data_IF_050854266521
#
_entry.id   IF_050854266521
#
_cell.length_a   1.000
_cell.length_b   1.000
_cell.length_c   1.000
_cell.angle_alpha   90.00
_cell.angle_beta   90.00
_cell.angle_gamma   90.00
#
_symmetry.space_group_name_H-M   'P 1'
#
loop_
_entity.id
_entity.type
_entity.pdbx_description
1 polymer ?
#
# COMPACT_ATOMS: atom_id res chain seq x y z
N UNK A 1 -17.97 32.16 16.39
CA UNK A 1 -16.65 32.49 16.02
C UNK A 1 -15.49 31.69 16.73
N UNK A 2 -15.42 30.63 16.58
CA UNK A 2 -14.95 29.40 16.83
C UNK A 2 -13.25 29.45 15.67
N UNK A 3 -12.44 29.54 17.02
CA UNK A 3 -10.77 30.20 15.89
C UNK A 3 -10.35 28.59 15.65
N UNK A 4 -9.48 28.52 14.60
CA UNK A 4 -8.87 27.60 14.25
C UNK A 4 -7.41 27.54 14.85
N UNK A 5 -6.98 26.64 16.02
CA UNK A 5 -5.87 26.27 16.47
C UNK A 5 -5.41 25.35 15.77
N UNK A 6 -3.87 25.69 15.32
CA UNK A 6 -3.09 24.98 14.62
C UNK A 6 -2.90 23.70 15.10
N UNK A 7 -3.27 22.48 14.24
CA UNK A 7 -2.56 21.07 14.52
C UNK A 7 -0.95 21.38 14.05
N UNK A 8 -0.25 21.04 15.47
CA UNK A 8 1.20 21.58 15.68
C UNK A 8 1.43 19.59 14.44
N UNK A 9 2.03 20.12 13.72
CA UNK A 9 2.83 19.32 12.94
C UNK A 9 4.00 17.97 14.23
N UNK A 10 3.41 17.36 14.38
CA UNK A 10 4.30 15.73 15.12
C UNK A 10 5.16 15.82 13.81
N UNK A 11 6.25 15.87 13.66
CA UNK A 11 7.33 15.09 13.16
C UNK A 11 7.08 13.53 12.83
N UNK A 12 6.80 12.94 11.53
CA UNK A 12 6.71 11.58 11.08
C UNK A 12 8.02 11.53 11.16
N UNK A 13 8.69 11.02 11.59
CA UNK A 13 9.79 10.49 11.53
C UNK A 13 9.85 9.26 9.91
N UNK A 14 10.34 9.72 8.66
CA UNK A 14 10.24 9.07 7.52
C UNK A 14 10.51 7.59 7.97
N UNK A 15 8.99 6.98 7.34
CA UNK A 15 9.16 5.59 8.10
C UNK A 15 9.71 4.48 7.01
N UNK A 16 10.92 4.20 7.80
CA UNK A 16 11.66 3.59 7.01
C UNK A 16 11.28 2.31 6.72
N UNK A 17 10.24 2.38 5.56
CA UNK A 17 10.20 1.16 4.53
C UNK A 17 11.63 0.55 3.74
N UNK A 18 12.57 0.97 4.75
CA UNK A 18 14.28 0.97 3.99
C UNK A 18 14.87 -0.34 4.79
N UNK A 19 14.69 -0.58 5.74
CA UNK A 19 14.99 -1.79 6.35
C UNK A 19 15.55 -2.97 5.93
N UNK A 20 14.32 -3.51 5.10
CA UNK A 20 14.88 -4.81 4.20
C UNK A 20 15.05 -4.54 3.11
N UNK A 21 15.08 -3.21 2.10
CA UNK A 21 15.69 -2.61 0.70
C UNK A 21 16.94 -3.03 1.29
N UNK A 22 17.64 -2.44 1.90
CA UNK A 22 19.53 -2.41 2.46
C UNK A 22 19.96 -3.78 2.04
N UNK A 23 20.15 -4.66 2.40
CA UNK A 23 20.02 -6.26 2.34
C UNK A 23 20.36 -6.75 0.72
N UNK A 24 19.06 -6.04 -0.27
CA UNK A 24 19.55 -6.07 -1.49
C UNK A 24 20.20 -5.48 -2.34
N UNK A 25 20.50 -4.05 -1.74
CA UNK A 25 21.43 -2.98 -2.66
C UNK A 25 23.03 -3.91 -2.38
N UNK A 26 22.69 -4.70 -1.20
CA UNK A 26 24.58 -4.79 -1.39
C UNK A 26 24.56 -6.21 -2.45
N UNK A 27 23.67 -6.83 -3.51
CA UNK A 27 23.86 -7.49 -3.87
C UNK A 27 23.56 -7.30 -5.50
N UNK A 28 23.33 -5.99 -5.51
CA UNK A 28 23.16 -5.28 -7.04
C UNK A 28 22.23 -5.34 -7.45
N UNK A 29 21.15 -6.15 -7.48
CA UNK A 29 20.02 -6.69 -7.82
C UNK A 29 18.85 -6.79 -7.49
N UNK A 30 17.84 -5.78 -7.40
CA UNK A 30 16.32 -5.36 -7.03
C UNK A 30 15.66 -6.70 -7.48
N UNK A 31 14.79 -7.52 -7.24
CA UNK A 31 14.10 -8.80 -7.48
C UNK A 31 12.86 -7.89 -8.81
N UNK A 32 12.55 -8.21 -9.60
CA UNK A 32 12.27 -7.70 -10.46
C UNK A 32 10.75 -8.14 -9.98
N UNK A 33 9.50 -7.45 -10.81
CA UNK A 33 8.28 -7.61 -10.39
C UNK A 33 7.66 -8.24 -10.99
N UNK A 34 6.99 -9.52 -10.44
CA UNK A 34 6.29 -10.92 -11.01
C UNK A 34 5.09 -9.65 -11.75
N UNK A 35 4.72 -10.56 -13.18
CA UNK A 35 3.65 -10.05 -13.89
C UNK A 35 2.52 -9.61 -12.79
N UNK A 36 1.37 -8.58 -13.62
CA UNK A 36 0.27 -8.15 -12.49
C UNK A 36 -0.58 -9.37 -13.05
N UNK A 37 -0.98 -9.89 -11.13
CA UNK A 37 -1.59 -11.11 -11.38
C UNK A 37 -3.00 -11.06 -11.28
N UNK A 38 -4.41 -11.61 -12.05
CA UNK A 38 -5.15 -11.32 -13.12
C UNK A 38 -6.20 -10.94 -11.48
N UNK A 39 -6.14 -11.17 -10.10
CA UNK A 39 -6.86 -10.26 -9.21
C UNK A 39 -6.60 -8.92 -9.18
N UNK A 40 -5.24 -8.42 -9.71
CA UNK A 40 -5.14 -7.18 -9.99
C UNK A 40 -6.10 -6.36 -11.27
N UNK A 41 -5.58 -7.04 -12.00
CA UNK A 41 -6.27 -6.56 -13.54
C UNK A 41 -8.19 -6.47 -13.26
N UNK A 42 -8.65 -7.43 -12.83
CA UNK A 42 -10.17 -7.69 -12.00
C UNK A 42 -10.72 -6.67 -11.24
N UNK A 43 -9.96 -6.05 -10.14
CA UNK A 43 -10.15 -5.03 -9.31
C UNK A 43 -10.21 -3.42 -9.66
N UNK A 44 -8.81 -3.58 -10.75
CA UNK A 44 -8.64 -2.17 -11.59
C UNK A 44 -9.48 -2.30 -12.54
N UNK A 45 -9.80 -3.28 -13.19
CA UNK A 45 -11.10 -2.69 -14.28
C UNK A 45 -12.41 -1.99 -13.61
N UNK A 46 -13.02 -3.15 -12.35
CA UNK A 46 -14.17 -2.56 -11.48
C UNK A 46 -14.20 -0.90 -11.26
N UNK A 47 -13.02 -0.91 -10.69
CA UNK A 47 -12.87 0.51 -9.86
C UNK A 47 -12.06 1.92 -10.72
N UNK A 48 -12.07 0.95 -12.14
CA UNK A 48 -11.21 1.88 -12.91
C UNK A 48 -10.08 3.04 -12.46
N UNK A 49 -9.15 2.18 -11.98
CA UNK A 49 -7.80 2.40 -11.77
C UNK A 49 -7.06 2.06 -12.81
N UNK A 50 -5.86 1.74 -13.32
CA UNK A 50 -4.57 1.15 -14.26
C UNK A 50 -4.10 0.27 -13.05
N UNK A 51 -4.21 -0.83 -14.28
CA UNK A 51 -3.67 -2.27 -13.30
C UNK A 51 -2.59 -1.93 -12.86
N UNK A 52 -1.30 -1.78 -13.69
CA UNK A 52 -0.30 -1.33 -13.53
C UNK A 52 0.39 -0.28 -12.17
N UNK A 53 -0.89 0.49 -12.20
CA UNK A 53 -1.00 1.81 -11.18
C UNK A 53 -1.15 1.01 -9.63
N UNK A 54 -2.05 -0.14 -9.55
CA UNK A 54 -2.50 -0.25 -8.44
C UNK A 54 -1.43 -1.76 -7.90
N UNK A 55 -1.00 -2.41 -9.08
CA UNK A 55 -0.39 -3.15 -8.26
C UNK A 55 1.49 -2.31 -8.40
N UNK A 56 1.90 -1.52 -9.09
CA UNK A 56 3.01 -0.68 -8.67
C UNK A 56 2.82 -0.30 -7.15
N UNK A 57 1.35 0.37 -6.79
CA UNK A 57 1.52 0.70 -4.87
C UNK A 57 1.23 -0.69 -4.02
N UNK A 58 0.65 -1.49 -4.60
CA UNK A 58 1.12 -2.58 -3.76
C UNK A 58 2.41 -3.23 -3.54
N UNK A 59 3.31 -3.34 -4.59
CA UNK A 59 4.81 -3.56 -4.59
C UNK A 59 5.41 -2.23 -3.72
N UNK A 60 4.88 -1.58 -3.75
CA UNK A 60 5.76 -0.08 -2.87
C UNK A 60 5.51 -0.41 -1.23
N UNK A 61 3.98 -0.87 -1.03
CA UNK A 61 3.65 -1.02 0.24
C UNK A 61 4.55 -2.38 0.79
N UNK A 62 3.95 -3.54 0.33
CA UNK A 62 3.65 -4.81 0.94
C UNK A 62 4.90 -5.66 0.00
N UNK A 63 5.73 -5.37 -0.48
CA UNK A 63 6.52 -6.53 -1.60
C UNK A 63 7.32 -7.10 -0.52
N UNK A 64 7.60 -8.50 -0.94
CA UNK A 64 8.49 -9.67 -0.54
C UNK A 64 9.07 -10.09 -1.74
N UNK A 65 10.23 -10.86 -1.46
CA UNK A 65 11.16 -11.54 -2.16
C UNK A 65 10.29 -12.96 -1.98
N UNK A 66 10.67 -13.34 -3.74
CA UNK A 66 9.83 -14.90 -3.77
C UNK A 66 10.75 -15.22 -4.83
N UNK A 67 11.72 -16.35 -4.62
CA UNK A 67 13.23 -16.57 -5.34
C UNK A 67 13.76 -15.17 -6.40
N UNK A 68 13.22 -15.16 -7.66
CA UNK A 68 13.64 -14.10 -8.63
C UNK A 68 13.23 -12.94 -8.71
N UNK A 69 11.81 -13.17 -8.03
CA UNK A 69 10.73 -11.95 -8.02
C UNK A 69 10.25 -11.36 -6.68
N UNK A 70 9.64 -10.23 -7.24
CA UNK A 70 8.80 -9.35 -6.01
C UNK A 70 7.68 -9.49 -5.92
N UNK A 71 6.71 -10.03 -5.28
CA UNK A 71 5.34 -9.63 -5.17
C UNK A 71 4.76 -9.02 -4.18
N UNK A 72 3.72 -8.53 -3.92
CA UNK A 72 3.29 -7.94 -2.78
C UNK A 72 2.76 -9.12 -1.86
N UNK A 73 3.04 -8.63 -0.83
CA UNK A 73 2.62 -9.80 0.62
C UNK A 73 1.34 -9.06 1.73
N UNK A 74 0.30 -10.29 1.35
CA UNK A 74 -0.86 -10.13 1.80
C UNK A 74 -1.26 -10.01 3.36
N UNK A 75 -0.24 -10.62 3.70
CA UNK A 75 -0.74 -10.86 5.66
C UNK A 75 0.76 -9.75 6.22
N UNK A 76 0.62 -8.71 5.86
CA UNK A 76 1.64 -7.76 6.35
C UNK A 76 0.96 -6.42 7.41
N UNK A 77 1.60 -6.09 8.08
CA UNK A 77 0.78 -5.31 9.00
C UNK A 77 2.08 -4.31 9.67
N UNK A 78 1.19 -2.42 9.26
CA UNK A 78 2.71 -2.03 9.96
C UNK A 78 1.63 -1.60 11.50
N UNK A 79 2.53 -1.38 12.59
CA UNK A 79 1.93 -1.24 13.63
C UNK A 79 2.46 0.05 14.30
N UNK A 80 1.69 1.04 14.26
CA UNK A 80 2.67 2.23 14.77
C UNK A 80 3.47 2.55 14.36
N UNK A 81 4.19 2.37 13.24
CA UNK A 81 5.53 2.05 12.23
C UNK A 81 6.35 1.34 11.79
N UNK A 82 6.22 0.04 12.95
CA UNK A 82 7.23 -1.69 13.07
C UNK A 82 6.22 -2.25 12.01
N UNK A 83 6.89 -2.62 10.57
CA UNK A 83 6.21 -3.40 9.83
C UNK A 83 6.89 -4.77 10.80
N UNK A 84 5.50 -5.76 10.18
CA UNK A 84 5.54 -7.42 10.64
C UNK A 84 4.79 -7.74 9.27
N UNK A 85 5.10 -9.36 9.08
CA UNK A 85 4.84 -10.49 8.67
C UNK A 85 4.54 -11.71 9.21
N UNK A 86 3.11 -11.96 8.59
CA UNK A 86 2.90 -13.04 9.24
C UNK A 86 3.05 -14.39 8.02
N UNK A 87 3.25 -15.05 8.80
CA UNK A 87 3.29 -16.84 7.68
C UNK A 87 1.70 -17.22 7.16
N UNK A 88 0.85 -17.08 8.36
CA UNK A 88 -1.12 -17.46 7.53
C UNK A 88 -1.94 -16.09 7.46
N UNK A 89 -2.68 -16.02 6.83
CA UNK A 89 -4.09 -14.87 7.22
C UNK A 89 -4.28 -15.36 8.35
N UNK A 90 -5.10 -16.43 9.02
CA UNK A 90 -5.25 -16.48 10.56
C UNK A 90 -4.86 -15.27 11.92
N UNK A 91 -2.68 -15.96 11.51
CA UNK A 91 -2.40 -14.96 12.26
C UNK A 91 -2.23 -13.57 12.25
N UNK A 92 -2.08 -13.21 10.93
CA UNK A 92 -2.50 -11.48 10.70
C UNK A 92 -3.28 -11.30 10.98
N UNK A 93 -4.43 -12.17 10.67
CA UNK A 93 -6.14 -11.64 11.70
C UNK A 93 -6.05 -11.59 12.86
N UNK A 94 -5.40 -12.54 13.46
CA UNK A 94 -5.72 -12.52 15.29
C UNK A 94 -4.77 -11.28 15.52
N UNK A 95 -3.35 -10.84 15.27
CA UNK A 95 -2.45 -9.93 14.92
C UNK A 95 -3.34 -8.60 15.34
N UNK A 96 -3.92 -8.29 14.45
CA UNK A 96 -4.75 -7.21 13.86
C UNK A 96 -5.98 -7.35 14.85
N UNK A 97 -6.97 -7.86 15.67
CA UNK A 97 -7.59 -8.24 16.59
C UNK A 97 -7.23 -7.51 17.95
N UNK A 98 -6.08 -8.49 18.39
CA UNK A 98 -5.11 -8.08 19.28
C UNK A 98 -4.35 -6.62 19.19
N UNK A 99 -4.21 -5.87 18.21
CA UNK A 99 -3.87 -4.25 18.51
C UNK A 99 -5.28 -3.83 18.78
N UNK A 100 -6.44 -3.67 18.01
CA UNK A 100 -7.48 -3.05 18.24
C UNK A 100 -7.93 -3.68 19.40
N UNK A 101 -7.98 -4.35 20.25
CA UNK A 101 -7.73 -4.30 21.72
C UNK A 101 -7.42 -3.67 22.55
N UNK A 102 -6.24 -3.23 22.35
CA UNK A 102 -5.49 -3.15 22.63
C UNK A 102 -5.83 -1.24 22.34
N UNK A 103 -6.57 -1.11 21.68
CA UNK A 103 -6.91 0.40 21.42
C UNK A 103 -5.95 1.21 20.53
N UNK A 104 -4.90 0.34 19.66
CA UNK A 104 -3.84 0.32 18.76
C UNK A 104 -4.50 0.79 17.39
N UNK A 105 -4.49 1.77 17.15
CA UNK A 105 -5.72 1.98 15.49
C UNK A 105 -4.79 2.61 14.88
N UNK A 106 -3.25 3.11 15.17
CA UNK A 106 -2.87 3.47 13.85
C UNK A 106 -1.93 1.65 13.16
N UNK A 107 -2.58 1.03 12.61
CA UNK A 107 -2.26 -0.16 12.10
C UNK A 107 -2.60 -0.23 10.30
N UNK A 108 -1.45 0.21 9.40
CA UNK A 108 -1.60 -0.43 8.34
C UNK A 108 -2.02 -1.79 7.47
N UNK A 109 -2.70 -1.72 6.94
CA UNK A 109 -2.86 -3.30 6.48
C UNK A 109 -2.94 -3.88 5.48
N UNK A 110 -2.40 -4.62 5.42
CA UNK A 110 -2.60 -6.28 3.88
C UNK A 110 -1.83 -5.67 2.43
N UNK A 111 -2.21 -5.84 1.37
CA UNK A 111 -1.05 -5.12 0.15
C UNK A 111 -1.35 -3.51 0.04
N UNK A 112 -2.03 -3.26 0.57
CA UNK A 112 -2.41 -1.68 0.12
C UNK A 112 -1.95 -1.00 1.32
N UNK A 113 -1.60 -1.52 2.70
CA UNK A 113 -1.16 -0.92 3.51
C UNK A 113 -2.17 0.39 4.17
N UNK A 114 -3.43 0.06 4.12
CA UNK A 114 -4.28 0.82 4.00
C UNK A 114 -4.80 0.82 6.08
N UNK A 115 -4.53 2.07 6.52
CA UNK A 115 -4.40 2.70 7.14
C UNK A 115 -5.94 2.25 7.92
N UNK A 116 -6.40 1.55 9.24
CA UNK A 116 -7.46 1.51 10.36
C UNK A 116 -7.91 2.52 10.53
N UNK A 117 -7.14 3.29 11.32
CA UNK A 117 -7.72 3.99 12.06
C UNK A 117 -8.80 5.27 10.84
N UNK A 118 -7.91 5.30 10.02
CA UNK A 118 -8.90 6.50 8.62
C UNK A 118 -10.13 5.77 7.95
N UNK A 119 -9.99 4.45 7.65
CA UNK A 119 -10.70 3.82 6.98
C UNK A 119 -11.28 2.51 7.45
N UNK A 120 -11.44 1.92 8.87
CA UNK A 120 -12.23 0.97 9.52
C UNK A 120 -13.44 0.60 8.86
N UNK A 121 -13.89 2.36 8.36
CA UNK A 121 -15.64 1.81 7.66
C UNK A 121 -15.47 1.19 6.37
N UNK A 122 -14.73 1.80 5.78
CA UNK A 122 -14.52 0.68 4.74
C UNK A 122 -13.78 -0.48 4.72
N UNK A 123 -12.79 -0.89 5.33
CA UNK A 123 -12.34 -2.58 5.82
C UNK A 123 -13.06 -2.77 6.33
N UNK A 124 -14.43 -2.54 7.46
CA UNK A 124 -15.37 -3.26 8.03
C UNK A 124 -15.14 -4.23 9.48
N UNK A 125 -13.90 -4.87 9.12
CA UNK A 125 -13.92 -5.38 9.88
C UNK A 125 -12.02 -6.61 9.89
N UNK A 126 -11.50 -6.98 10.79
CA UNK A 126 -10.40 -7.62 10.66
C UNK A 126 -9.68 -8.45 9.27
N UNK A 127 -10.72 -9.30 9.62
CA UNK A 127 -10.98 -11.02 8.55
C UNK A 127 -10.93 -9.95 7.04
N UNK A 128 -11.52 -8.78 7.06
CA UNK A 128 -12.41 -8.19 5.07
C UNK A 128 -10.79 -7.73 5.03
N UNK A 129 -10.27 -6.88 6.17
CA UNK A 129 -9.36 -5.41 6.23
C UNK A 129 -7.74 -6.57 5.50
N UNK A 130 -7.78 -7.73 6.03
CA UNK A 130 -6.98 -8.38 5.65
C UNK A 130 -6.80 -9.68 4.22
N UNK A 131 -8.29 -9.43 3.89
CA UNK A 131 -8.46 -10.58 2.60
C UNK A 131 -8.28 -9.87 1.32
N UNK A 132 -6.95 -10.25 0.46
CA UNK A 132 -6.23 -9.75 -0.75
C UNK A 132 -7.76 -8.87 -1.60
N UNK A 133 -8.82 -9.39 -1.68
CA UNK A 133 -9.49 -8.12 -2.84
C UNK A 133 -10.03 -7.45 -1.65
N UNK A 134 -10.82 -7.52 -1.19
CA UNK A 134 -11.28 -5.65 -0.41
C UNK A 134 -10.36 -5.11 0.28
N UNK A 135 -9.24 -5.60 0.38
CA UNK A 135 -7.77 -4.75 0.68
C UNK A 135 -7.57 -4.11 -0.75
N UNK A 136 -7.46 -4.99 -2.22
CA UNK A 136 -7.30 -4.29 -2.93
C UNK A 136 -8.36 -3.14 -3.62
N UNK A 137 -9.56 -3.97 -3.33
CA UNK A 137 -10.89 -2.86 -3.62
C UNK A 137 -10.71 -1.20 -3.18
N UNK A 138 -10.55 -1.67 -1.72
CA UNK A 138 -10.69 0.00 -0.85
C UNK A 138 -9.48 0.35 -1.06
N UNK A 139 -7.92 0.11 -1.37
CA UNK A 139 -6.59 1.02 -1.74
C UNK A 139 -7.36 1.53 -3.42
N UNK A 140 -7.82 0.60 -4.45
CA UNK A 140 -8.41 1.57 -5.18
C UNK A 140 -9.20 2.67 -5.75
N UNK A 141 -10.10 1.94 -4.66
CA UNK A 141 -11.25 3.18 -4.31
C UNK A 141 -10.56 4.60 -4.02
N UNK A 142 -9.42 4.23 -3.19
CA UNK A 142 -8.46 5.83 -2.79
C UNK A 142 -7.83 6.22 -3.57
N UNK A 143 -7.00 5.73 -4.31
CA UNK A 143 -6.58 5.77 -5.50
C UNK A 143 -7.51 6.13 -6.57
N UNK A 144 -8.77 5.89 -7.03
CA UNK A 144 -9.40 6.26 -7.62
C UNK A 144 -10.49 8.31 -7.52
N UNK A 145 -10.29 7.89 -5.97
CA UNK A 145 -10.81 9.30 -5.41
C UNK A 145 -9.63 10.73 -5.75
N UNK A 146 -8.91 10.18 -5.27
CA UNK A 146 -7.48 10.91 -5.80
C UNK A 146 -7.44 11.36 -7.18
N UNK A 147 -7.30 10.66 -8.08
CA UNK A 147 -7.38 10.60 -9.19
C UNK A 147 -8.47 11.74 -9.79
N UNK A 148 -9.71 11.35 -9.44
CA UNK A 148 -11.10 12.15 -9.59
C UNK A 148 -10.67 13.75 -9.48
N UNK A 149 -10.13 13.88 -8.10
CA UNK A 149 -9.36 15.81 -7.85
C UNK A 149 -8.73 15.89 -8.71
N UNK A 150 -7.21 15.49 -8.60
CA UNK A 150 -6.18 15.54 -9.37
C UNK A 150 -5.99 15.18 -11.12
N UNK A 151 -6.85 14.71 -11.46
CA UNK A 151 -6.72 14.54 -13.32
C UNK A 151 -5.11 13.72 -13.49
N UNK A 152 -4.78 13.41 -12.53
CA UNK A 152 -3.19 13.08 -12.42
C UNK A 152 -2.86 11.48 -11.84
N UNK A 153 -2.22 10.69 -12.88
CA UNK A 153 -2.03 9.58 -11.71
C UNK A 153 -0.61 9.63 -10.58
N UNK A 154 -0.04 10.28 -11.01
CA UNK A 154 1.53 10.76 -10.02
C UNK A 154 0.82 11.34 -8.93
N UNK A 155 0.00 12.13 -9.68
CA UNK A 155 -0.51 13.46 -7.98
C UNK A 155 -1.55 12.82 -7.32
N UNK A 156 -2.14 11.67 -8.15
CA UNK A 156 -3.46 10.92 -7.07
C UNK A 156 -2.52 9.84 -6.58
N UNK A 157 -1.20 9.06 -7.10
CA UNK A 157 -0.34 7.94 -6.06
C UNK A 157 0.31 8.82 -4.93
N UNK A 158 1.31 10.19 -4.92
CA UNK A 158 1.29 10.72 -4.04
C UNK A 158 0.47 11.35 -3.03
N UNK A 159 -0.63 11.79 -2.89
CA UNK A 159 -1.43 12.22 -2.22
C UNK A 159 -2.00 10.82 -1.69
N UNK A 160 -1.71 9.77 -1.94
CA UNK A 160 -2.43 8.36 -1.48
C UNK A 160 -1.32 8.06 -0.30
N UNK A 161 -0.41 8.69 -0.01
CA UNK A 161 0.60 8.33 0.86
C UNK A 161 0.42 9.70 1.82
N UNK A 162 0.75 11.04 0.98
CA UNK A 162 0.94 12.32 1.76
C UNK A 162 0.38 12.95 0.67
N UNK A 163 -0.65 13.98 1.52
CA UNK A 163 -1.15 15.10 0.36
C UNK A 163 0.25 15.87 0.32
N UNK A 164 1.26 16.47 1.16
CA UNK A 164 2.20 17.77 0.92
C UNK A 164 3.29 16.41 -0.05
N UNK A 165 3.38 17.52 -0.93
CA UNK A 165 4.57 17.13 -1.94
C UNK A 165 5.70 16.65 -1.50
N UNK A 166 6.08 17.70 -0.69
CA UNK A 166 7.68 17.04 0.05
C UNK A 166 7.85 16.05 0.17
N UNK A 167 6.87 15.09 1.01
CA UNK A 167 6.74 13.42 1.23
C UNK A 167 5.79 13.01 0.17
N UNK A 168 4.98 12.78 -0.80
CA UNK A 168 4.22 12.17 -1.15
C UNK A 168 4.98 12.03 -3.02
N UNK A 169 5.33 13.25 -3.26
CA UNK A 169 6.30 12.84 -4.57
C UNK A 169 7.39 12.39 -4.49
N UNK A 170 8.25 12.23 -3.65
CA UNK A 170 9.30 11.32 -3.32
C UNK A 170 8.85 9.45 -3.34
N UNK A 171 7.90 9.09 -2.61
CA UNK A 171 6.96 8.21 -2.97
C UNK A 171 6.05 8.07 -4.28
N UNK A 172 5.71 8.66 -5.07
CA UNK A 172 5.13 8.76 -6.28
C UNK A 172 6.48 8.20 -6.80
N UNK A 173 7.79 9.02 -7.32
CA UNK A 173 8.43 8.65 -7.86
C UNK A 173 9.08 7.13 -7.48
N UNK A 174 8.84 6.47 -6.28
CA UNK A 174 9.22 4.85 -6.01
C UNK A 174 8.28 4.72 -7.00
N UNK A 175 7.17 4.43 -6.87
CA UNK A 175 5.77 3.58 -7.30
C UNK A 175 5.63 3.76 -8.61
N UNK A 176 6.05 5.12 -9.62
CA UNK A 176 6.39 4.71 -10.70
C UNK A 176 7.64 4.12 -11.55
N UNK A 177 8.54 3.58 -10.60
CA UNK A 177 9.78 3.41 -10.93
C UNK A 177 9.22 1.96 -10.87
N UNK A 178 8.80 1.11 -10.16
CA UNK A 178 7.96 -0.34 -9.84
C UNK A 178 7.40 -0.69 -10.52
N UNK A 179 6.60 0.37 -11.67
CA UNK A 179 5.59 0.54 -12.59
C UNK A 179 6.43 0.45 -14.10
N UNK A 180 7.30 1.31 -14.21
CA UNK A 180 8.49 1.17 -15.50
C UNK A 180 9.51 -0.42 -15.15
N UNK A 181 9.32 -1.40 -14.26
CA UNK A 181 9.99 -2.61 -14.23
C UNK A 181 9.36 -4.04 -14.45
N UNK A 182 7.67 -3.65 -14.44
CA UNK A 182 6.51 -4.92 -14.59
C UNK A 182 6.86 -4.91 -15.71
N UNK A 183 6.71 -5.86 -16.60
CA UNK A 183 6.73 -6.44 -17.89
C UNK A 183 5.96 -6.23 -18.01
N UNK A 184 5.86 -5.91 -19.71
CA UNK A 184 5.21 -5.31 -20.41
C UNK A 184 4.34 -6.50 -21.13
N UNK A 185 4.98 -8.10 -21.14
CA UNK A 185 4.10 -8.73 -21.95
C UNK A 185 2.70 -9.65 -20.97
N UNK A 186 2.01 -8.57 -21.00
CA UNK A 186 0.76 -9.35 -20.31
C UNK A 186 -0.51 -9.12 -21.62
N UNK A 187 -0.42 -9.64 -22.24
CA UNK A 187 -2.18 -10.53 -23.32
C UNK A 187 -2.87 -9.24 -23.50
N UNK A 188 -2.33 -7.70 -24.17
CA UNK A 188 -3.34 -7.95 -25.17
C UNK A 188 -4.36 -8.75 -25.88
N UNK A 189 -5.77 -8.72 -25.88
CA UNK A 189 -6.37 -9.37 -26.04
C UNK A 189 -6.34 -9.55 -27.76
#
# INVERSE_FOLDING_TARGET
>A
MITRRNFLALGFAPILGSAYASNAIAEGRWPRPAPIPPGYQHVAKIKRVPAAVLYAVALQESQMRFGKNALPYPWTLNIQGVPKRFDSYRAAVAALVECLRMGILLVDIGLLQICWRYHHIKLRNPARALDPYPNMEVGAELLQNHFKKTGNWFRAVADYHNADPAIGDPYATSVFRHLGRIPSNWGEP
#
